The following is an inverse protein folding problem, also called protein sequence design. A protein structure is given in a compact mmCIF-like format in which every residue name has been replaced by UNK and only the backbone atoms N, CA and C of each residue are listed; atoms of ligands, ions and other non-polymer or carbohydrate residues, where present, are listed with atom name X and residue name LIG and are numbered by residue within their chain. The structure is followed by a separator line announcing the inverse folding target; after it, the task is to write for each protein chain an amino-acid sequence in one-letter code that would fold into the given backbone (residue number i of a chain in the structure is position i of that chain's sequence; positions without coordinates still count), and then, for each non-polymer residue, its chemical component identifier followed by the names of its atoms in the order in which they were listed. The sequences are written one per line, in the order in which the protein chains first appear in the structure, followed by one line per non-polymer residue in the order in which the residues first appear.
data_IF_710738059921
#
_entry.id   IF_710738059921
#
_cell.length_a   1.000
_cell.length_b   1.000
_cell.length_c   1.000
_cell.angle_alpha   90.00
_cell.angle_beta   90.00
_cell.angle_gamma   90.00
#
_symmetry.space_group_name_H-M   'P 1'
#
loop_
_entity.id
_entity.type
_entity.pdbx_description
1 polymer ?
#
# COMPACT_ATOMS: atom_id res chain seq x y z
N UNK A 1 32.26 17.07 1.14
CA UNK A 1 31.06 16.51 1.40
C UNK A 1 31.07 15.24 0.56
N UNK A 2 30.24 14.50 -0.62
CA UNK A 2 30.12 13.22 -0.93
C UNK A 2 30.91 12.13 -0.08
N UNK A 3 32.45 12.58 -0.20
CA UNK A 3 33.61 11.69 0.05
C UNK A 3 32.91 11.40 1.53
N UNK A 4 32.46 12.32 2.43
CA UNK A 4 31.88 11.58 3.85
C UNK A 4 30.97 11.02 3.64
N UNK A 5 30.14 11.22 3.39
CA UNK A 5 28.56 10.56 3.45
C UNK A 5 29.24 8.86 3.14
N UNK A 6 29.67 8.94 1.82
CA UNK A 6 30.22 7.69 1.28
C UNK A 6 30.95 6.59 2.61
N UNK A 7 31.72 7.23 3.32
CA UNK A 7 32.76 6.90 4.73
C UNK A 7 31.33 6.02 5.18
N UNK A 8 30.75 7.49 5.88
CA UNK A 8 29.95 7.03 7.37
C UNK A 8 28.88 5.76 6.84
N UNK A 9 28.73 5.69 5.33
CA UNK A 9 27.33 4.33 4.91
C UNK A 9 28.30 3.39 4.89
N UNK A 10 29.41 4.00 4.49
CA UNK A 10 30.49 2.59 4.48
C UNK A 10 30.48 1.96 6.12
N UNK A 11 30.96 2.92 6.87
CA UNK A 11 31.26 2.63 8.62
C UNK A 11 30.01 1.89 9.18
N UNK A 12 28.91 2.37 9.05
CA UNK A 12 27.54 2.16 9.46
C UNK A 12 27.10 0.88 9.08
N UNK A 13 27.33 0.55 7.80
CA UNK A 13 26.70 -1.06 7.07
C UNK A 13 28.08 -2.01 7.32
N UNK A 14 29.33 -1.58 7.74
CA UNK A 14 30.17 -2.36 8.55
C UNK A 14 29.84 -3.26 9.67
N UNK A 15 29.44 -1.75 10.71
CA UNK A 15 29.25 -2.32 11.73
C UNK A 15 28.22 -3.16 12.10
N UNK A 16 27.02 -2.85 10.87
CA UNK A 16 25.73 -3.63 10.77
C UNK A 16 26.07 -5.62 10.54
N UNK A 17 26.95 -5.47 9.35
CA UNK A 17 27.53 -6.59 9.49
C UNK A 17 27.99 -7.22 10.94
N UNK A 18 28.44 -6.77 11.63
CA UNK A 18 28.88 -6.93 13.07
C UNK A 18 27.33 -7.12 14.11
N UNK A 19 26.38 -6.83 13.77
CA UNK A 19 25.21 -6.72 14.68
C UNK A 19 25.14 -5.39 15.26
N UNK A 20 25.65 -4.23 14.61
CA UNK A 20 25.41 -2.99 15.69
C UNK A 20 24.81 -2.22 14.06
N UNK A 21 23.22 -2.01 14.69
CA UNK A 21 22.61 -1.42 13.83
C UNK A 21 22.46 0.19 14.10
N UNK A 22 22.58 0.66 15.06
CA UNK A 22 22.38 1.90 15.48
C UNK A 22 23.05 3.23 14.62
N UNK A 23 24.63 2.83 14.20
CA UNK A 23 25.11 3.88 12.56
C UNK A 23 24.14 3.29 11.77
N UNK A 24 23.65 2.73 11.50
CA UNK A 24 22.76 2.88 9.88
C UNK A 24 21.01 3.58 10.77
N UNK A 25 20.61 3.56 11.95
CA UNK A 25 19.64 4.29 11.98
C UNK A 25 19.85 5.71 12.12
N UNK A 26 21.27 6.05 12.19
CA UNK A 26 21.74 7.76 12.81
C UNK A 26 21.58 8.03 11.23
N UNK A 27 22.01 7.17 10.27
CA UNK A 27 21.75 7.77 8.77
C UNK A 27 20.78 7.97 8.41
N UNK A 28 19.71 7.30 8.80
CA UNK A 28 18.26 8.03 8.66
C UNK A 28 17.97 9.36 9.27
N UNK A 29 18.59 9.94 9.60
CA UNK A 29 18.34 11.66 10.40
C UNK A 29 19.69 12.40 9.85
N UNK A 30 19.92 11.79 9.10
CA UNK A 30 21.35 12.82 7.38
C UNK A 30 20.63 12.89 7.00
N UNK A 31 19.44 12.32 6.01
CA UNK A 31 18.50 13.01 5.15
C UNK A 31 19.27 11.78 3.95
N UNK A 32 18.41 12.52 2.95
CA UNK A 32 18.15 11.63 1.76
C UNK A 32 19.58 11.26 0.63
N UNK A 33 20.37 12.61 1.13
CA UNK A 33 21.71 12.32 0.54
C UNK A 33 22.61 10.87 0.64
N UNK A 34 22.40 9.56 1.55
CA UNK A 34 22.70 8.62 1.72
C UNK A 34 22.14 7.57 0.62
N UNK A 35 20.96 7.99 0.11
CA UNK A 35 20.62 6.80 -0.69
C UNK A 35 21.32 6.16 -2.13
N UNK A 36 21.95 7.58 -2.64
CA UNK A 36 22.89 6.84 -3.54
C UNK A 36 24.11 6.03 -3.47
N UNK A 37 24.25 5.93 -2.31
CA UNK A 37 25.63 4.90 -1.78
C UNK A 37 24.70 3.83 -0.90
N UNK A 38 23.45 3.24 -1.02
CA UNK A 38 23.26 2.15 -0.53
C UNK A 38 22.99 1.08 -1.30
N UNK A 39 23.19 1.04 -2.71
CA UNK A 39 23.26 0.14 -3.47
C UNK A 39 23.92 -1.27 -3.60
N UNK A 40 25.28 -0.97 -2.68
CA UNK A 40 26.12 -2.49 -2.36
C UNK A 40 25.76 -3.27 -1.33
N UNK A 41 24.67 -2.59 -0.68
CA UNK A 41 23.99 -3.22 0.61
C UNK A 41 23.14 -4.37 0.20
N UNK A 42 22.19 -3.76 -0.83
CA UNK A 42 21.09 -4.30 -1.47
C UNK A 42 21.49 -5.78 -1.70
N UNK A 43 22.75 -6.29 -1.96
CA UNK A 43 22.87 -7.24 -2.24
C UNK A 43 24.33 -8.13 -1.10
N UNK A 44 24.52 -7.26 0.03
CA UNK A 44 24.66 -8.07 0.61
C UNK A 44 24.81 -9.28 1.10
N UNK A 45 25.41 -10.45 1.78
CA UNK A 45 25.53 -11.67 2.34
C UNK A 45 24.77 -11.80 2.96
N UNK A 46 24.45 -10.90 3.95
CA UNK A 46 23.97 -10.51 5.06
C UNK A 46 22.28 -10.14 4.94
N UNK A 47 21.23 -11.19 5.47
CA UNK A 47 19.79 -10.50 5.29
C UNK A 47 19.64 -9.43 5.77
N UNK A 48 20.05 -9.31 7.18
CA UNK A 48 19.33 -8.24 7.87
C UNK A 48 20.21 -6.86 7.17
N UNK A 49 21.73 -6.98 6.96
CA UNK A 49 21.93 -5.80 6.32
C UNK A 49 21.45 -5.42 4.99
N UNK A 50 20.83 -6.48 3.77
CA UNK A 50 19.57 -6.04 3.21
C UNK A 50 18.61 -5.67 3.48
N UNK A 51 18.13 -5.59 4.90
CA UNK A 51 16.64 -5.29 4.80
C UNK A 51 16.89 -4.19 5.72
N UNK A 52 18.31 -3.71 6.04
CA UNK A 52 18.46 -2.17 6.75
C UNK A 52 18.57 -1.25 5.86
N UNK A 53 18.98 -1.67 4.74
CA UNK A 53 19.28 -1.05 3.46
C UNK A 53 17.94 -0.40 2.75
N UNK A 54 16.94 -1.72 2.60
CA UNK A 54 15.72 -1.62 2.21
C UNK A 54 15.12 -0.35 3.30
N UNK A 55 15.22 -1.09 4.51
CA UNK A 55 14.43 0.19 5.20
C UNK A 55 15.08 1.71 5.14
N UNK A 56 16.09 1.91 5.01
CA UNK A 56 16.67 3.46 4.95
C UNK A 56 15.95 3.71 3.68
N UNK A 57 15.62 3.09 2.18
CA UNK A 57 15.49 4.18 1.62
C UNK A 57 13.83 4.48 1.62
N UNK A 58 13.20 3.24 2.10
CA UNK A 58 11.79 3.27 2.63
C UNK A 58 11.80 4.93 3.72
N UNK A 59 12.63 5.16 4.33
CA UNK A 59 12.30 6.52 5.17
C UNK A 59 12.78 7.96 4.37
N UNK A 60 12.86 7.61 3.34
CA UNK A 60 13.62 8.57 1.94
C UNK A 60 12.11 8.70 1.17
N UNK A 61 12.03 10.07 0.80
CA UNK A 61 10.79 9.88 -0.55
C UNK A 61 11.62 10.72 -1.16
N UNK A 62 12.30 10.00 -1.96
CA UNK A 62 13.09 10.59 -2.91
C UNK A 62 12.94 9.34 -4.44
N UNK A 63 12.77 10.09 -5.78
CA UNK A 63 12.81 9.39 -6.62
C UNK A 63 13.85 8.60 -7.03
N UNK A 64 14.57 9.02 -6.78
CA UNK A 64 16.50 8.04 -6.26
C UNK A 64 16.40 7.06 -6.11
N UNK A 65 15.24 6.41 -4.86
CA UNK A 65 15.00 5.21 -4.23
C UNK A 65 14.63 4.23 -5.07
N UNK A 66 13.57 4.85 -6.27
CA UNK A 66 13.07 3.96 -7.16
C UNK A 66 13.41 2.52 -7.68
N UNK A 67 14.81 2.77 -8.30
CA UNK A 67 15.59 2.29 -9.22
C UNK A 67 16.12 1.04 -8.32
N UNK A 68 16.85 1.81 -7.19
CA UNK A 68 16.99 0.83 -5.76
C UNK A 68 16.01 -0.31 -4.93
N UNK A 69 14.97 0.19 -4.89
CA UNK A 69 13.43 -0.58 -4.47
C UNK A 69 13.50 -1.51 -5.11
N UNK A 70 13.37 -1.28 -6.68
CA UNK A 70 13.10 -2.24 -7.71
C UNK A 70 14.04 -3.40 -7.81
N UNK A 71 15.47 -3.22 -7.60
CA UNK A 71 16.42 -4.20 -7.32
C UNK A 71 15.61 -4.77 -5.76
N UNK A 72 15.21 -4.40 -5.24
CA UNK A 72 14.92 -5.54 -3.70
C UNK A 72 13.81 -6.14 -4.15
N UNK A 73 12.99 -6.12 -5.30
CA UNK A 73 11.79 -6.63 -5.54
C UNK A 73 12.37 -8.30 -5.91
N UNK A 74 13.83 -8.59 -6.31
CA UNK A 74 14.08 -9.45 -6.72
C UNK A 74 14.68 -9.77 -5.34
N UNK A 75 14.70 -9.83 -4.52
CA UNK A 75 15.54 -10.62 -3.11
C UNK A 75 14.69 -11.70 -2.98
N UNK A 76 15.77 -12.87 -2.66
CA UNK A 76 15.53 -14.21 -2.28
C UNK A 76 14.49 -14.18 -1.23
N UNK A 77 14.84 -13.08 -0.43
CA UNK A 77 13.61 -13.28 0.70
C UNK A 77 12.55 -12.34 0.97
N UNK A 78 11.58 -13.26 0.93
CA UNK A 78 9.59 -12.45 0.20
C UNK A 78 9.72 -11.30 1.47
N UNK A 79 10.45 -11.67 2.62
CA UNK A 79 9.69 -10.01 3.61
C UNK A 79 10.35 -8.72 2.75
N UNK A 80 11.80 -8.78 2.30
CA UNK A 80 12.37 -7.90 1.75
C UNK A 80 11.74 -7.43 0.63
N UNK A 81 11.45 -8.49 -0.50
CA UNK A 81 10.49 -8.12 -1.21
C UNK A 81 9.38 -7.49 -1.49
N UNK A 82 8.75 -7.91 -0.53
CA UNK A 82 7.61 -7.44 0.61
C UNK A 82 7.13 -5.74 0.89
N UNK A 83 8.72 -5.53 1.76
CA UNK A 83 8.92 -3.88 2.17
C UNK A 83 9.45 -3.36 0.69
N UNK A 84 10.23 -3.62 -0.17
CA UNK A 84 10.21 -3.26 -1.54
C UNK A 84 9.09 -2.58 -1.85
N UNK A 85 8.11 -3.55 -2.11
CA UNK A 85 6.43 -3.12 -2.65
C UNK A 85 5.91 -2.32 -1.86
N UNK A 86 5.80 -2.78 -1.07
CA UNK A 86 5.35 -1.10 0.62
C UNK A 86 5.59 -0.24 0.03
N UNK A 87 7.55 0.06 0.34
CA UNK A 87 8.14 1.39 0.15
C UNK A 87 7.44 1.92 -1.23
N UNK A 88 7.75 1.41 -2.40
CA UNK A 88 7.52 2.02 -3.48
C UNK A 88 5.60 2.35 -3.60
N UNK A 89 5.00 1.29 -2.57
CA UNK A 89 3.47 2.35 -2.83
C UNK A 89 2.83 3.66 -1.64
N UNK A 90 3.58 3.21 -0.68
CA UNK A 90 3.28 4.55 0.47
C UNK A 90 4.10 5.87 -0.01
N UNK A 91 5.09 5.96 -0.67
CA UNK A 91 6.20 6.77 -0.74
C UNK A 91 5.52 7.27 -1.92
N UNK A 92 5.72 6.20 -3.14
CA UNK A 92 5.79 7.06 -4.38
C UNK A 92 4.52 6.97 -5.37
N UNK A 93 4.18 8.15 -5.77
CA UNK A 93 2.98 8.11 -7.06
C UNK A 93 2.90 6.91 -7.72
N UNK A 94 1.71 6.17 -8.21
CA UNK A 94 1.93 4.95 -9.27
C UNK A 94 1.72 5.27 -10.10
N UNK A 95 1.69 6.54 -10.88
CA UNK A 95 1.75 7.09 -12.08
C UNK A 95 2.78 7.59 -12.60
N UNK A 96 3.45 8.03 -11.96
CA UNK A 96 5.02 8.53 -11.71
C UNK A 96 5.75 7.20 -12.06
N UNK A 97 5.59 5.88 -10.93
CA UNK A 97 5.64 4.57 -11.10
C UNK A 97 5.50 4.01 -12.59
N UNK A 98 4.43 3.90 -13.24
CA UNK A 98 3.76 3.58 -14.52
C UNK A 98 4.82 4.02 -15.57
N UNK A 99 5.48 5.20 -15.42
CA UNK A 99 6.57 5.56 -16.54
C UNK A 99 7.61 4.52 -16.76
N UNK A 100 7.67 3.72 -15.76
CA UNK A 100 8.71 2.74 -15.89
C UNK A 100 8.84 1.18 -16.03
N UNK A 101 8.32 0.98 -17.22
CA UNK A 101 7.63 -0.29 -17.34
C UNK A 101 8.63 -1.66 -17.14
N UNK A 102 9.89 -1.73 -16.83
CA UNK A 102 10.99 -2.34 -15.84
C UNK A 102 10.21 -2.69 -14.85
N UNK A 103 9.94 -1.76 -13.79
CA UNK A 103 9.32 -1.90 -12.95
C UNK A 103 8.02 -2.94 -13.12
N UNK A 104 7.27 -2.85 -13.63
CA UNK A 104 6.09 -3.88 -13.72
C UNK A 104 6.32 -5.33 -13.95
N UNK A 105 7.54 -5.22 -14.72
CA UNK A 105 8.64 -6.84 -15.17
C UNK A 105 9.20 -7.19 -13.90
N UNK A 106 9.32 -6.28 -12.56
CA UNK A 106 10.05 -7.05 -11.76
C UNK A 106 8.75 -7.27 -10.60
N UNK A 107 7.61 -6.37 -10.50
CA UNK A 107 6.62 -6.33 -9.21
C UNK A 107 6.32 -8.30 -10.37
N UNK A 108 5.91 -8.23 -11.45
CA UNK A 108 5.64 -9.16 -11.71
C UNK A 108 6.46 -10.75 -11.43
N UNK A 109 7.87 -10.27 -11.52
CA UNK A 109 8.87 -11.72 -11.00
C UNK A 109 8.74 -11.64 -9.83
N UNK A 110 8.29 -10.46 -8.78
CA UNK A 110 8.64 -10.41 -7.65
C UNK A 110 6.90 -11.67 -7.05
N UNK A 111 5.62 -11.49 -7.68
CA UNK A 111 4.82 -12.28 -7.36
C UNK A 111 4.93 -13.75 -8.00
N UNK A 112 5.61 -13.56 -8.61
CA UNK A 112 6.12 -15.23 -9.41
C UNK A 112 6.85 -16.02 -8.76
N UNK A 113 7.60 -15.35 -7.55
CA UNK A 113 8.22 -15.98 -6.40
C UNK A 113 7.64 -15.95 -5.15
N UNK A 114 6.74 -15.63 -5.16
CA UNK A 114 5.94 -15.68 -3.83
C UNK A 114 5.71 -14.49 -3.10
N UNK A 115 5.77 -13.46 -3.72
CA UNK A 115 5.16 -11.86 -2.81
C UNK A 115 4.15 -11.88 -3.24
N UNK A 116 3.25 -12.18 -1.75
CA UNK A 116 2.01 -12.29 -2.02
C UNK A 116 1.53 -11.05 -1.25
N UNK A 117 2.11 -9.88 -1.25
CA UNK A 117 1.76 -8.45 -0.20
C UNK A 117 1.31 -7.32 -1.08
N UNK A 118 -0.32 -7.30 -0.67
CA UNK A 118 -0.91 -6.35 -1.37
C UNK A 118 -0.35 -5.06 -1.75
N UNK A 119 0.49 -4.41 -1.14
CA UNK A 119 1.68 -3.47 -1.78
C UNK A 119 2.20 -4.33 -3.26
N UNK A 120 2.16 -5.06 -3.47
CA UNK A 120 2.95 -5.64 -4.96
C UNK A 120 2.04 -5.54 -5.85
N UNK A 121 0.82 -6.74 -5.18
CA UNK A 121 -0.49 -6.80 -6.07
C UNK A 121 -1.08 -5.55 -6.83
N UNK A 122 -1.32 -4.49 -5.80
CA UNK A 122 -2.08 -3.13 -6.11
C UNK A 122 -0.99 -2.50 -6.83
N UNK A 123 0.22 -2.21 -7.22
CA UNK A 123 1.05 -1.80 -7.61
C UNK A 123 1.12 -1.98 -9.39
N UNK A 124 0.97 -3.53 -9.35
CA UNK A 124 1.05 -4.26 -10.47
C UNK A 124 0.06 -3.92 -11.64
N UNK A 125 -1.10 -3.64 -10.70
CA UNK A 125 -1.94 -3.06 -11.68
C UNK A 125 -2.10 -1.63 -12.20
N UNK A 126 -1.14 -0.98 -12.12
CA UNK A 126 -0.94 0.20 -12.88
C UNK A 126 0.35 -0.30 -14.21
N UNK A 127 0.22 -1.45 -14.29
CA UNK A 127 1.79 -1.61 -15.26
C UNK A 127 0.37 -2.71 -16.33
N UNK A 128 -0.08 -2.35 -17.18
CA UNK A 128 -1.84 -2.92 -18.02
C UNK A 128 -1.08 -3.31 -19.13
N UNK A 129 0.05 -4.77 -19.36
CA UNK A 129 0.20 -5.55 -20.19
C UNK A 129 -1.02 -7.61 -19.93
N UNK A 130 -0.58 -8.06 -21.10
CA UNK A 130 -1.48 -9.15 -20.89
C UNK A 130 -0.50 -9.89 -19.78
N UNK A 131 0.48 -10.27 -19.64
CA UNK A 131 1.41 -10.63 -18.44
C UNK A 131 1.38 -10.53 -17.50
N UNK A 132 0.92 -9.05 -17.09
CA UNK A 132 1.04 -8.71 -15.64
C UNK A 132 -0.81 -9.54 -15.22
N UNK A 133 -1.44 -9.03 -16.33
CA UNK A 133 -2.68 -9.90 -16.31
C UNK A 133 -2.98 -11.18 -15.61
N UNK A 134 -2.31 -12.01 -16.68
CA UNK A 134 -1.85 -13.67 -16.49
C UNK A 134 -1.09 -13.80 -14.93
N UNK A 135 -0.48 -12.75 -14.32
CA UNK A 135 0.29 -12.94 -13.34
C UNK A 135 -0.70 -12.43 -12.05
N UNK A 136 -1.71 -11.67 -12.46
CA UNK A 136 -2.71 -11.42 -11.61
C UNK A 136 -3.66 -13.02 -11.11
N UNK A 137 -3.75 -13.41 -12.83
CA UNK A 137 -4.85 -14.44 -12.64
C UNK A 137 -4.53 -15.59 -11.70
N UNK A 138 -3.23 -15.92 -12.47
CA UNK A 138 -2.31 -17.10 -11.55
C UNK A 138 -1.95 -16.77 -10.30
N UNK A 139 -2.10 -15.36 -9.59
CA UNK A 139 -1.64 -15.55 -8.17
C UNK A 139 -3.18 -15.89 -7.44
N UNK A 140 -4.65 -15.24 -8.39
CA UNK A 140 -5.82 -15.74 -7.78
C UNK A 140 -6.20 -16.96 -7.55
N UNK A 141 -5.50 -17.66 -8.63
CA UNK A 141 -5.90 -19.39 -8.86
C UNK A 141 -5.46 -19.97 -7.90
N UNK A 142 -3.81 -19.54 -7.21
CA UNK A 142 -3.31 -20.45 -6.29
C UNK A 142 -3.25 -19.89 -5.11
N UNK A 143 -3.94 -18.45 -4.63
CA UNK A 143 -3.95 -18.11 -3.44
C UNK A 143 -4.41 -19.02 -2.06
N UNK A 144 -5.22 -19.70 -2.48
CA UNK A 144 -6.18 -20.61 -1.55
C UNK A 144 -6.21 -19.54 -0.31
N UNK A 145 -6.43 -20.27 0.70
CA UNK A 145 -6.68 -19.24 2.17
C UNK A 145 -5.51 -18.46 2.55
N UNK A 146 -4.50 -17.76 1.84
CA UNK A 146 -3.47 -16.91 2.15
C UNK A 146 -4.13 -15.84 2.41
N UNK A 147 -3.49 -15.21 3.21
CA UNK A 147 -3.60 -13.88 4.16
C UNK A 147 -2.46 -12.84 3.41
N UNK A 148 -3.02 -11.32 3.64
CA UNK A 148 -2.01 -10.10 3.08
C UNK A 148 -2.51 -9.25 4.06
N UNK A 149 -1.51 -7.97 4.19
CA UNK A 149 -2.19 -6.58 4.62
C UNK A 149 -1.47 -5.58 4.02
N UNK A 150 -1.96 -4.48 4.24
CA UNK A 150 -1.15 -3.19 2.94
C UNK A 150 -0.28 -3.19 4.05
N UNK A 151 -0.12 -2.65 5.31
CA UNK A 151 0.88 -2.52 5.71
C UNK A 151 0.47 -2.40 7.57
N UNK A 152 1.43 -2.97 8.28
CA UNK A 152 1.21 -3.52 9.43
C UNK A 152 -0.14 -2.84 10.37
N UNK A 153 -0.17 -1.58 9.98
CA UNK A 153 -1.65 -1.01 10.53
C UNK A 153 -2.86 -1.15 10.02
N UNK A 154 -2.97 -2.44 8.48
CA UNK A 154 -3.96 -2.60 8.37
C UNK A 154 -4.68 -3.80 8.63
N UNK A 155 -6.28 -3.62 8.33
CA UNK A 155 -6.85 -4.93 8.39
C UNK A 155 -5.67 -6.34 7.90
N UNK A 156 -5.61 -7.16 7.85
CA UNK A 156 -5.66 -8.63 7.46
C UNK A 156 -6.82 -8.95 6.58
N UNK A 157 -6.70 -9.41 5.39
CA UNK A 157 -7.39 -10.04 4.42
C UNK A 157 -7.44 -10.80 3.69
N UNK A 158 -7.92 -11.40 3.09
CA UNK A 158 -7.53 -12.52 1.58
C UNK A 158 -6.43 -12.16 0.58
N UNK A 159 -5.40 -12.53 0.12
CA UNK A 159 -4.68 -12.84 -0.87
C UNK A 159 -5.50 -12.37 -2.04
N UNK A 160 -6.91 -12.44 -1.86
CA UNK A 160 -8.13 -12.59 -3.34
C UNK A 160 -8.58 -11.29 -3.32
N UNK A 161 -8.36 -10.67 -2.51
CA UNK A 161 -9.45 -9.40 -1.88
C UNK A 161 -8.51 -8.22 -3.02
N UNK A 162 -7.18 -7.76 -3.08
CA UNK A 162 -6.14 -6.92 -3.69
C UNK A 162 -5.83 -7.21 -4.85
N UNK A 163 -6.40 -8.89 -5.05
CA UNK A 163 -5.93 -9.30 -6.86
C UNK A 163 -7.40 -8.82 -6.78
N UNK A 164 -8.64 -8.81 -6.69
CA UNK A 164 -9.66 -8.45 -7.43
C UNK A 164 -9.72 -7.03 -7.48
N UNK A 165 -9.19 -6.31 -6.12
CA UNK A 165 -9.17 -4.58 -6.90
C UNK A 165 -8.05 -4.77 -8.06
N UNK A 166 -7.35 -5.00 -8.10
CA UNK A 166 -6.23 -5.28 -9.28
C UNK A 166 -6.50 -5.45 -10.57
N UNK A 167 -7.45 -6.57 -10.70
CA UNK A 167 -7.82 -7.43 -11.61
C UNK A 167 -9.01 -6.34 -12.19
N UNK A 168 -9.95 -5.80 -11.47
CA UNK A 168 -11.29 -4.78 -11.65
C UNK A 168 -10.80 -3.96 -12.20
N UNK A 169 -9.35 -2.80 -11.76
CA UNK A 169 -9.35 -1.93 -12.82
C UNK A 169 -8.60 -2.08 -14.14
N UNK A 170 -8.06 -3.16 -14.17
CA UNK A 170 -7.57 -3.83 -15.67
C UNK A 170 -8.64 -4.19 -16.49
N UNK A 171 -9.98 -3.94 -15.51
CA UNK A 171 -11.26 -4.63 -16.93
C UNK A 171 -11.93 -5.69 -16.34
N UNK A 172 -10.99 -6.47 -15.76
CA UNK A 172 -11.98 -7.83 -15.48
C UNK A 172 -13.01 -7.77 -14.82
N UNK A 173 -14.28 -7.81 -15.34
CA UNK A 173 -15.59 -7.80 -14.71
C UNK A 173 -16.17 -8.96 -13.72
N UNK A 174 -15.40 -10.27 -13.50
CA UNK A 174 -16.03 -11.03 -13.04
C UNK A 174 -15.20 -10.37 -11.28
N UNK A 175 -14.03 -10.22 -11.29
CA UNK A 175 -13.33 -9.50 -10.08
C UNK A 175 -14.15 -8.16 -9.52
N UNK A 176 -14.59 -7.16 -10.52
CA UNK A 176 -15.52 -6.32 -9.97
C UNK A 176 -16.57 -6.68 -9.82
N UNK A 177 -17.35 -7.80 -9.89
CA UNK A 177 -18.52 -8.22 -9.23
C UNK A 177 -18.41 -8.75 -7.74
N UNK A 178 -16.91 -9.22 -7.60
CA UNK A 178 -16.71 -9.78 -6.66
C UNK A 178 -16.12 -8.59 -5.40
N UNK A 179 -15.71 -7.36 -5.91
CA UNK A 179 -15.73 -6.38 -5.27
C UNK A 179 -16.88 -5.44 -4.67
N UNK A 180 -18.21 -5.53 -6.00
CA UNK A 180 -19.37 -5.17 -5.53
C UNK A 180 -19.98 -5.97 -4.13
N UNK A 181 -19.86 -7.48 -4.33
CA UNK A 181 -20.64 -8.31 -3.44
C UNK A 181 -19.78 -8.07 -2.03
N UNK A 182 -18.46 -8.00 -1.74
CA UNK A 182 -17.56 -7.59 -0.61
C UNK A 182 -18.04 -6.34 -0.22
N UNK A 183 -18.48 -5.21 -0.85
CA UNK A 183 -18.53 -4.08 -0.62
C UNK A 183 -20.17 -4.14 0.18
N UNK A 184 -20.94 -4.94 -0.01
CA UNK A 184 -22.22 -4.98 0.48
C UNK A 184 -21.94 -6.42 1.64
N UNK A 185 -21.51 -7.21 1.75
CA UNK A 185 -21.57 -8.37 2.65
C UNK A 185 -20.21 -8.64 2.67
N UNK A 186 -19.50 -7.93 2.76
CA UNK A 186 -17.73 -8.77 3.05
C UNK A 186 -17.84 -8.29 4.40
N UNK A 187 -16.95 -8.79 5.23
CA UNK A 187 -16.53 -9.06 6.34
C UNK A 187 -15.94 -7.45 6.68
N UNK A 188 -15.87 -6.91 8.07
CA UNK A 188 -15.49 -5.78 8.52
C UNK A 188 -14.22 -5.44 7.93
N UNK A 189 -13.10 -6.55 7.52
CA UNK A 189 -11.78 -6.25 7.55
C UNK A 189 -11.65 -6.36 6.14
N UNK A 190 -11.93 -6.52 5.33
CA UNK A 190 -12.23 -6.41 4.20
C UNK A 190 -13.37 -4.94 3.47
N UNK A 191 -14.15 -4.74 4.32
CA UNK A 191 -14.67 -3.54 3.51
C UNK A 191 -13.74 -2.25 4.08
N UNK A 192 -13.23 -2.35 5.63
CA UNK A 192 -12.04 -1.72 5.75
C UNK A 192 -10.69 -1.77 5.38
N UNK A 193 -10.43 -2.59 4.07
CA UNK A 193 -9.28 -2.61 3.24
C UNK A 193 -9.69 -1.80 2.11
N UNK A 194 -11.04 -2.12 1.51
CA UNK A 194 -11.42 -1.75 0.64
C UNK A 194 -11.41 0.00 0.76
N UNK A 195 -11.94 0.46 1.63
CA UNK A 195 -11.81 1.80 1.90
C UNK A 195 -10.35 2.67 2.58
N UNK A 196 -9.93 1.69 2.49
CA UNK A 196 -7.59 2.05 2.70
C UNK A 196 -7.31 2.02 1.32
N UNK A 197 -7.97 1.39 0.28
CA UNK A 197 -7.40 1.44 -0.83
C UNK A 197 -8.51 1.95 -1.78
N UNK A 198 -8.79 2.52 -1.67
CA UNK A 198 -10.34 3.93 -2.66
C UNK A 198 -9.68 4.05 -3.72
N UNK A 199 -8.42 4.58 -3.61
CA UNK A 199 -7.43 4.94 -5.02
C UNK A 199 -6.85 3.84 -5.58
N UNK A 200 -7.54 2.99 -5.95
CA UNK A 200 -7.10 1.58 -6.80
C UNK A 200 -8.42 1.63 -7.44
N UNK A 201 -9.20 1.67 -6.51
CA UNK A 201 -10.57 1.10 -6.97
C UNK A 201 -11.30 2.72 -8.22
N UNK A 202 -11.34 1.93 -9.58
CA UNK A 202 -11.65 2.89 -10.58
C UNK A 202 -13.33 2.97 -10.82
N UNK A 203 -13.97 1.85 -10.31
CA UNK A 203 -15.25 1.20 -10.59
C UNK A 203 -16.33 2.53 -9.81
N UNK A 204 -17.14 3.07 -10.64
CA UNK A 204 -17.89 3.94 -9.70
C UNK A 204 -19.22 3.09 -8.90
N UNK A 205 -19.43 2.09 -9.71
CA UNK A 205 -20.66 1.31 -8.98
C UNK A 205 -19.58 0.74 -7.45
N UNK A 206 -19.10 0.20 -7.66
CA UNK A 206 -17.83 -0.15 -6.44
C UNK A 206 -18.00 1.12 -5.25
N UNK A 207 -17.51 2.08 -5.53
CA UNK A 207 -17.36 3.21 -5.04
C UNK A 207 -19.16 3.79 -4.12
N UNK A 208 -19.78 3.63 -5.35
CA UNK A 208 -21.55 3.40 -4.69
C UNK A 208 -21.30 2.62 -3.89
N UNK A 209 -21.20 1.42 -3.95
CA UNK A 209 -21.74 0.31 -2.87
C UNK A 209 -20.94 0.11 -1.56
N UNK A 210 -19.42 0.73 -1.67
CA UNK A 210 -19.08 1.40 -0.61
C UNK A 210 -19.20 2.32 0.59
N UNK A 211 -20.28 3.07 -0.38
CA UNK A 211 -20.77 4.03 0.61
C UNK A 211 -21.95 3.58 1.48
N UNK A 212 -22.65 2.30 1.38
CA UNK A 212 -23.09 1.55 2.33
C UNK A 212 -22.81 1.93 4.19
N UNK A 213 -20.85 1.52 4.05
CA UNK A 213 -20.07 1.49 4.81
C UNK A 213 -20.47 3.15 5.93
N UNK A 214 -20.90 4.20 4.94
CA UNK A 214 -21.58 5.31 6.27
C UNK A 214 -22.60 4.53 7.53
N UNK A 215 -23.15 3.47 7.42
CA UNK A 215 -24.21 2.95 8.31
C UNK A 215 -23.77 2.07 9.53
N UNK A 216 -22.24 1.85 9.01
CA UNK A 216 -21.75 0.83 10.22
C UNK A 216 -20.86 1.45 11.27
N UNK A 217 -21.42 1.77 12.21
CA UNK A 217 -21.20 1.83 13.36
C UNK A 217 -19.93 0.93 14.15
N UNK A 218 -19.42 -0.08 13.53
CA UNK A 218 -18.38 -0.79 14.71
C UNK A 218 -17.24 -0.50 14.21
N UNK A 219 -16.50 -0.94 15.75
CA UNK A 219 -15.02 -0.03 15.81
C UNK A 219 -14.10 -0.91 14.82
N UNK A 220 -12.81 0.33 14.49
CA UNK A 220 -11.91 -1.04 13.73
C UNK A 220 -10.77 -0.55 14.44
N UNK A 221 -9.58 -1.66 13.74
CA UNK A 221 -7.84 -1.15 14.46
C UNK A 221 -7.45 -0.52 13.33
N UNK A 222 -7.71 -0.19 12.35
CA UNK A 222 -7.09 0.70 11.68
C UNK A 222 -6.90 2.64 11.48
N UNK A 223 -5.74 2.81 11.87
CA UNK A 223 -5.07 4.12 11.34
C UNK A 223 -5.38 5.02 12.98
N UNK A 224 -5.54 4.23 13.84
CA UNK A 224 -5.57 4.92 15.30
C UNK A 224 -4.12 4.23 16.07
N UNK A 225 -3.26 4.83 16.69
CA UNK A 225 -2.38 4.11 17.59
C UNK A 225 -2.69 3.42 18.96
N UNK A 226 -2.53 2.65 18.89
CA UNK A 226 -3.29 1.30 20.30
C UNK A 226 -3.22 2.36 21.35
N UNK A 227 -4.37 2.37 22.11
CA UNK A 227 -4.79 2.83 23.56
C UNK A 227 -5.64 4.18 23.33
N UNK A 228 -5.56 4.76 21.99
CA UNK A 228 -6.39 6.01 22.23
C UNK A 228 -8.26 6.06 22.06
N UNK A 229 -8.58 6.52 23.15
CA UNK A 229 -9.83 6.72 22.83
C UNK A 229 -10.65 8.13 22.46
N UNK A 230 -12.14 7.51 21.37
CA UNK A 230 -12.72 6.72 21.61
C UNK A 230 -11.87 5.88 20.14
N UNK A 231 -12.36 4.64 19.87
CA UNK A 231 -11.82 4.19 18.55
C UNK A 231 -12.31 4.28 17.52
N UNK A 232 -11.76 4.26 16.08
CA UNK A 232 -12.46 4.79 14.87
C UNK A 232 -13.24 3.64 14.24
N UNK A 233 -14.50 4.09 13.96
CA UNK A 233 -15.19 3.27 13.60
C UNK A 233 -15.57 2.98 12.03
N UNK A 234 -16.08 2.62 11.22
CA UNK A 234 -15.83 1.85 9.99
C UNK A 234 -16.43 3.21 9.14
N UNK A 235 -17.69 3.62 9.43
CA UNK A 235 -18.14 4.75 9.09
C UNK A 235 -17.36 6.31 9.43
N UNK A 236 -16.56 6.31 9.96
CA UNK A 236 -15.53 7.56 10.03
C UNK A 236 -14.28 7.15 9.28
N UNK A 237 -14.16 6.22 8.91
CA UNK A 237 -13.03 5.88 7.67
C UNK A 237 -13.79 6.07 6.17
N UNK A 238 -15.39 5.32 6.57
CA UNK A 238 -15.69 5.72 4.77
C UNK A 238 -15.84 7.31 4.92
N UNK A 239 -16.29 8.11 5.94
CA UNK A 239 -16.10 9.54 5.22
C UNK A 239 -14.75 9.95 4.83
N UNK A 240 -13.86 9.98 5.82
CA UNK A 240 -12.72 9.94 5.30
C UNK A 240 -12.05 9.95 3.64
N UNK A 241 -12.39 8.32 3.93
CA UNK A 241 -11.94 8.15 2.72
C UNK A 241 -12.73 8.41 1.02
N UNK A 242 -13.93 8.27 1.02
CA UNK A 242 -14.67 9.22 0.07
C UNK A 242 -14.96 10.80 0.13
N UNK A 243 -14.94 11.63 0.97
CA UNK A 243 -14.72 12.40 0.75
C UNK A 243 -13.18 13.11 -0.29
N UNK A 244 -12.71 12.44 0.63
CA UNK A 244 -11.10 12.23 -0.09
C UNK A 244 -11.27 12.55 -1.56
N UNK A 245 -11.41 10.69 -1.55
CA UNK A 245 -11.39 10.16 -3.11
C UNK A 245 -12.08 10.84 -3.97
N UNK A 246 -13.40 10.99 -3.78
CA UNK A 246 -14.31 11.94 -4.60
C UNK A 246 -14.37 13.50 -4.87
N UNK A 247 -13.48 14.04 -3.75
CA UNK A 247 -13.40 15.57 -3.99
C UNK A 247 -14.76 15.98 -3.64
N UNK A 248 -15.47 15.47 -2.68
CA UNK A 248 -17.07 16.01 -1.90
C UNK A 248 -17.19 17.08 -1.22
N UNK A 249 -17.93 17.78 -1.89
CA UNK A 249 -18.01 19.55 -1.00
C UNK A 249 -18.55 19.07 0.15
N UNK A 250 -17.95 19.37 2.05
CA UNK A 250 -18.51 19.79 2.65
C UNK A 250 -18.50 20.54 3.81
N UNK A 251 -19.59 21.05 4.39
CA UNK A 251 -19.03 22.11 5.24
C UNK A 251 -18.50 21.81 6.38
N UNK A 252 -17.97 20.75 7.10
CA UNK A 252 -17.33 20.42 7.75
C UNK A 252 -16.03 20.10 7.55
N UNK A 253 -14.63 20.06 8.72
CA UNK A 253 -13.33 19.85 8.77
C UNK A 253 -13.66 18.20 8.46
N UNK A 254 -13.02 17.40 7.89
CA UNK A 254 -12.60 16.21 8.00
C UNK A 254 -11.06 16.10 8.18
N UNK A 255 -11.07 15.21 9.47
CA UNK A 255 -9.74 14.93 10.15
C UNK A 255 -9.49 13.17 10.11
N UNK A 256 -8.46 12.70 9.80
CA UNK A 256 -8.01 11.32 9.86
C UNK A 256 -8.21 10.12 11.29
N UNK A 257 -8.80 11.01 12.30
CA UNK A 257 -8.99 10.36 13.90
C UNK A 257 -10.02 10.54 14.26
N UNK A 258 -11.03 11.88 13.42
CA UNK A 258 -12.37 11.97 14.36
C UNK A 258 -13.27 11.03 14.11
N UNK A 259 -14.26 11.25 15.05
CA UNK A 259 -15.27 10.90 15.23
C UNK A 259 -16.40 11.68 14.71
N UNK A 260 -16.99 11.39 13.15
CA UNK A 260 -18.34 12.09 12.87
C UNK A 260 -19.79 12.09 13.27
N UNK A 261 -20.54 13.11 13.67
CA UNK A 261 -21.89 12.81 14.43
C UNK A 261 -22.94 12.60 12.65
N UNK A 262 -24.12 12.39 12.99
CA UNK A 262 -24.60 11.73 12.12
C UNK A 262 -25.04 12.52 11.20
N UNK A 263 -25.37 13.70 11.37
CA UNK A 263 -25.56 14.59 10.44
C UNK A 263 -24.56 14.93 9.29
N UNK A 264 -23.06 14.97 9.55
CA UNK A 264 -22.11 14.82 8.91
C UNK A 264 -21.92 13.47 8.10
N UNK A 265 -22.16 12.31 8.25
CA UNK A 265 -22.47 11.35 8.09
C UNK A 265 -23.49 11.58 6.49
N UNK A 266 -24.64 11.55 7.12
CA UNK A 266 -26.07 12.37 5.98
C UNK A 266 -25.58 13.21 5.21
N UNK A 267 -24.53 14.18 5.52
CA UNK A 267 -23.95 15.47 4.63
C UNK A 267 -23.14 14.62 3.46
N UNK A 268 -22.67 13.84 3.67
CA UNK A 268 -21.16 12.76 3.15
C UNK A 268 -22.40 12.15 2.65
N UNK A 269 -23.09 11.30 2.72
CA UNK A 269 -24.11 10.68 1.82
C UNK A 269 -25.18 11.44 0.47
N UNK A 270 -25.66 12.39 1.43
CA UNK A 270 -26.12 13.38 0.41
C UNK A 270 -25.26 14.22 -1.33
N UNK A 271 -24.06 13.97 -0.54
CA UNK A 271 -23.28 14.81 -1.83
C UNK A 271 -22.78 13.52 -2.48
N UNK A 272 -22.83 12.15 -2.19
CA UNK A 272 -22.12 11.37 -3.01
C UNK A 272 -23.34 11.15 -3.77
N UNK A 273 -24.67 10.97 -3.41
CA UNK A 273 -25.90 11.24 -4.54
C UNK A 273 -26.12 11.91 -5.44
N UNK A 274 -25.62 13.13 -4.94
CA UNK A 274 -25.40 14.23 -5.95
C UNK A 274 -24.59 14.85 -6.70
N UNK A 275 -23.28 14.05 -6.26
CA UNK A 275 -22.20 14.45 -6.65
C UNK A 275 -21.52 13.09 -7.84
N UNK A 276 -22.28 12.19 -8.28
CA UNK A 276 -21.82 11.06 -8.55
C UNK A 276 -22.89 10.99 -9.67
N UNK A 277 -22.27 10.31 -11.17
CA UNK A 277 -23.49 9.84 -12.13
C UNK A 277 -23.71 8.31 -11.60
N UNK A 278 -25.24 7.90 -11.86
CA UNK A 278 -25.58 6.82 -11.87
C UNK A 278 -25.07 5.56 -12.84
#
# INVERSE_FOLDING_TARGET
MNNDIANQVNAAFAAAREGNYEPVSQLGEQGAGVVPHLQPYLRDENEMVRLQAVALLTAFDEPAAIPLLTQALGDPLQDIRARAALALYERQDPLQLAERPELGEALRASLDQGNDAAAAILLLSYFPDEANFKALEALRDRAGDAQTELASWAPVVPVQLPVAVSLSRLGDRAARLTLLQTSADGSLAEREFLLSVLREIDSLEVLHALASSLDDTHEIGGGVPSGVQPQRRLCDLAVVSLVKRLNLPVNFTVTDQQRFTSGEIDAVRQAIVSGLPR
#
